data_IF_538202220698
#
_entry.id   IF_538202220698
#
_cell.length_a   1.000
_cell.length_b   1.000
_cell.length_c   1.000
_cell.angle_alpha   90.00
_cell.angle_beta   90.00
_cell.angle_gamma   90.00
#
_symmetry.space_group_name_H-M   'P 1'
#
loop_
_entity.id
_entity.type
_entity.pdbx_description
1 polymer ?
#
# COMPACT_ATOMS: atom_id res chain seq x y z
N UNK A 1 11.14 -9.18 2.73
CA UNK A 1 10.43 -10.19 2.73
C UNK A 1 10.51 -10.69 1.41
N UNK A 2 10.22 -10.12 0.35
CA UNK A 2 10.37 -10.33 -1.03
C UNK A 2 9.01 -11.91 -1.37
N UNK A 3 8.26 -11.70 0.15
CA UNK A 3 6.54 -12.60 -0.24
C UNK A 3 6.07 -11.83 -1.21
N UNK A 4 5.18 -13.01 -2.31
CA UNK A 4 4.58 -12.31 -3.11
C UNK A 4 3.34 -12.56 -2.90
N UNK A 5 2.67 -11.48 -2.92
CA UNK A 5 1.13 -10.46 -2.16
C UNK A 5 -0.33 -11.63 -2.80
N UNK A 6 -0.29 -12.11 -3.66
CA UNK A 6 -1.27 -13.11 -4.53
C UNK A 6 -1.26 -14.11 -3.06
N UNK A 7 -0.01 -15.01 -3.17
CA UNK A 7 0.30 -16.02 -2.29
C UNK A 7 -0.37 -15.68 -0.57
N UNK A 8 0.37 -14.62 -0.14
CA UNK A 8 -0.15 -14.69 0.93
C UNK A 8 -1.63 -14.17 1.04
N UNK A 9 -2.18 -13.00 0.17
CA UNK A 9 -3.69 -13.66 0.37
C UNK A 9 -4.06 -14.16 0.72
N UNK A 10 -3.89 -15.48 -0.52
CA UNK A 10 -4.73 -16.75 -0.82
C UNK A 10 -4.75 -17.44 0.88
N UNK A 11 -3.13 -16.97 1.41
CA UNK A 11 -3.21 -18.24 3.14
C UNK A 11 -3.96 -17.27 4.11
N UNK A 12 -4.18 -15.60 3.63
CA UNK A 12 -4.76 -15.41 4.82
C UNK A 12 -6.19 -15.01 4.57
N UNK A 13 -6.71 -14.82 3.58
CA UNK A 13 -8.23 -14.20 3.18
C UNK A 13 -9.37 -14.60 4.34
N UNK A 14 -9.45 -15.82 4.81
CA UNK A 14 -10.02 -15.73 6.24
C UNK A 14 -9.95 -15.21 7.43
N UNK A 15 -8.71 -14.95 7.81
CA UNK A 15 -8.41 -14.41 8.92
C UNK A 15 -8.39 -12.82 8.62
N UNK A 16 -8.22 -12.24 7.51
CA UNK A 16 -8.23 -10.33 6.95
C UNK A 16 -9.80 -9.62 7.85
N UNK A 17 -9.01 -9.22 8.97
CA UNK A 17 -9.86 -8.02 9.74
C UNK A 17 -9.91 -6.67 9.33
N UNK A 18 -8.60 -6.11 8.92
CA UNK A 18 -8.36 -5.17 8.74
C UNK A 18 -7.22 -5.04 7.74
N UNK A 19 -6.82 -4.00 6.76
CA UNK A 19 -6.32 -3.71 5.77
C UNK A 19 -5.22 -2.51 5.66
N UNK A 20 -4.31 -2.93 5.64
CA UNK A 20 -3.02 -1.01 5.31
C UNK A 20 -2.30 -1.38 4.17
N UNK A 21 -2.59 -0.51 3.10
CA UNK A 21 -2.78 -0.25 1.52
C UNK A 21 -1.18 0.56 1.62
N UNK A 22 -0.22 -0.51 0.81
CA UNK A 22 1.08 0.03 0.75
C UNK A 22 1.82 -0.42 -0.92
N UNK A 23 2.10 0.56 -1.69
CA UNK A 23 2.60 -0.33 -2.70
C UNK A 23 3.98 0.01 -3.11
N UNK A 24 5.31 -0.92 -3.89
CA UNK A 24 5.82 -0.92 -3.79
C UNK A 24 6.54 -1.65 -5.17
N UNK A 25 7.71 -1.08 -5.87
CA UNK A 25 8.20 -1.87 -7.00
C UNK A 25 9.07 -3.10 -6.29
N UNK A 26 8.68 -4.32 -6.92
CA UNK A 26 10.09 -5.66 -6.40
C UNK A 26 11.40 -5.60 -7.08
N UNK A 27 12.04 -5.75 -6.13
CA UNK A 27 13.60 -5.69 -6.62
C UNK A 27 14.40 -4.08 -6.14
N UNK A 28 13.63 -3.30 -6.59
CA UNK A 28 13.77 -1.48 -6.57
C UNK A 28 13.72 -1.55 -4.24
N UNK A 29 12.42 -1.52 -3.99
CA UNK A 29 11.67 -1.43 -2.75
C UNK A 29 11.08 0.06 -2.86
N UNK A 30 11.25 0.96 -4.19
CA UNK A 30 10.88 1.92 -4.03
C UNK A 30 9.20 1.93 -3.59
N UNK A 31 8.93 2.54 -2.78
CA UNK A 31 7.54 2.93 -2.40
C UNK A 31 6.42 3.93 -3.39
N UNK A 32 5.43 3.53 -4.20
CA UNK A 32 5.19 4.19 -4.96
C UNK A 32 3.68 4.21 -4.17
N UNK A 33 2.98 4.73 -5.17
CA UNK A 33 0.87 5.13 -5.13
C UNK A 33 0.27 3.80 -5.62
N UNK A 34 -0.66 3.61 -4.86
CA UNK A 34 -1.77 2.50 -4.50
C UNK A 34 -1.86 1.66 -6.28
N UNK A 35 -1.52 0.26 -6.50
CA UNK A 35 -1.61 0.04 -8.55
C UNK A 35 -0.68 0.87 -9.22
N UNK A 36 0.22 1.41 -8.38
CA UNK A 36 1.69 1.65 -9.53
C UNK A 36 3.09 0.92 -9.25
N UNK A 37 2.71 -0.31 -8.18
CA UNK A 37 4.03 -0.97 -7.86
C UNK A 37 3.28 -2.71 -8.04
N UNK A 38 3.93 -3.84 -7.66
CA UNK A 38 4.09 -5.33 -7.76
C UNK A 38 3.35 -5.74 -6.45
N UNK A 39 2.46 -4.98 -5.79
CA UNK A 39 1.26 -5.15 -4.55
C UNK A 39 0.11 -5.93 -5.07
N UNK A 40 -0.18 -5.78 -6.16
CA UNK A 40 -1.80 -6.54 -6.78
C UNK A 40 -2.52 -6.16 -6.00
N UNK A 41 -2.50 -4.75 -5.66
CA UNK A 41 -3.59 -4.11 -5.00
C UNK A 41 -5.26 -3.69 -5.49
N UNK A 42 -5.29 -4.21 -6.53
CA UNK A 42 -6.42 -4.00 -7.61
C UNK A 42 -7.14 -5.32 -7.25
N UNK A 43 -6.58 -6.51 -7.53
CA UNK A 43 -6.60 -7.21 -7.79
C UNK A 43 -7.26 -7.98 -6.31
N UNK A 44 -6.42 -7.67 -5.36
CA UNK A 44 -6.45 -7.97 -3.71
C UNK A 44 -7.92 -7.43 -3.59
N UNK A 45 -7.96 -6.27 -3.20
CA UNK A 45 -9.67 -5.53 -3.00
C UNK A 45 -10.48 -5.83 -4.33
N UNK A 46 -10.25 -6.15 -4.88
CA UNK A 46 -11.72 -6.60 -6.06
C UNK A 46 -11.67 -8.34 -5.33
N UNK A 47 -11.13 -8.85 -5.09
CA UNK A 47 -11.14 -10.29 -4.65
C UNK A 47 -11.95 -10.00 -2.93
N UNK A 48 -11.74 -9.27 -2.20
CA UNK A 48 -12.19 -9.14 -1.00
C UNK A 48 -13.30 -8.53 -0.86
N UNK A 49 -13.83 -7.43 -1.71
CA UNK A 49 -15.46 -7.06 -2.04
C UNK A 49 -16.26 -8.10 -2.74
N UNK A 50 -15.39 -8.93 -3.86
CA UNK A 50 -16.68 -10.29 -4.24
C UNK A 50 -16.61 -11.10 -3.02
N UNK A 51 -15.93 -10.95 -2.06
CA UNK A 51 -15.75 -12.44 -1.24
C UNK A 51 -17.02 -11.37 0.39
N UNK A 52 -16.90 -10.40 0.58
CA UNK A 52 -17.93 -9.62 1.11
C UNK A 52 -17.42 -9.62 2.26
N UNK A 53 -15.48 -8.85 1.88
CA UNK A 53 -15.53 -7.82 3.30
C UNK A 53 -15.77 -6.71 3.50
N UNK A 54 -16.07 -6.83 5.05
CA UNK A 54 -16.30 -5.35 5.73
C UNK A 54 -16.29 -4.23 6.64
N UNK A 55 -14.32 -5.00 6.77
CA UNK A 55 -13.54 -4.34 7.56
C UNK A 55 -12.92 -2.92 7.15
N UNK A 56 -12.16 -2.83 7.78
CA UNK A 56 -11.47 -1.11 7.38
C UNK A 56 -10.28 -1.08 6.54
N UNK A 57 -10.20 0.23 5.58
CA UNK A 57 -9.15 -0.13 4.64
C UNK A 57 -8.43 1.39 5.29
N UNK A 58 -7.09 1.35 5.57
CA UNK A 58 -6.53 2.24 5.78
C UNK A 58 -5.85 2.72 4.86
N UNK A 59 -4.83 3.74 4.73
CA UNK A 59 -3.81 4.45 3.48
C UNK A 59 -2.63 5.33 4.43
N UNK A 60 -2.10 5.31 4.91
CA UNK A 60 -0.54 5.90 5.59
C UNK A 60 -0.16 6.99 4.29
N UNK A 61 0.23 7.93 4.59
CA UNK A 61 1.32 8.87 3.92
C UNK A 61 2.45 7.91 3.67
N UNK A 62 3.16 6.99 2.67
CA UNK A 62 4.22 6.53 2.80
C UNK A 62 4.82 7.44 1.96
N UNK A 63 4.53 8.22 1.27
CA UNK A 63 5.50 8.80 0.22
C UNK A 63 6.67 10.15 0.91
N UNK A 64 5.86 10.35 2.08
CA UNK A 64 6.64 11.27 2.68
C UNK A 64 8.06 10.42 3.55
N UNK A 65 9.20 11.64 3.37
CA UNK A 65 10.50 11.25 4.17
C UNK A 65 9.86 11.76 5.96
N UNK A 66 9.99 11.32 6.93
CA UNK A 66 9.44 11.84 8.11
C UNK A 66 11.34 11.88 8.63
N UNK A 67 11.42 12.79 9.14
CA UNK A 67 13.21 13.32 9.79
C UNK A 67 13.34 11.82 10.74
N UNK A 68 12.01 11.19 11.45
CA UNK A 68 12.42 10.25 12.58
C UNK A 68 12.24 9.18 12.49
N UNK A 69 12.24 8.95 11.03
CA UNK A 69 12.25 7.39 10.33
C UNK A 69 13.18 6.87 9.39
N UNK A 70 14.11 8.04 9.14
CA UNK A 70 15.17 7.57 8.96
C UNK A 70 16.23 7.32 10.43
N UNK A 71 15.94 7.61 11.04
CA UNK A 71 16.63 6.73 12.54
C UNK A 71 16.12 5.85 13.30
N UNK A 72 14.59 5.18 12.52
CA UNK A 72 14.29 4.26 13.24
C UNK A 72 14.45 3.29 11.35
N UNK A 73 14.80 3.44 10.60
CA UNK A 73 14.43 1.82 9.59
C UNK A 73 16.25 1.92 8.82
N UNK A 74 17.07 1.11 9.01
CA UNK A 74 17.91 0.72 8.47
C UNK A 74 17.96 0.63 6.87
N UNK A 75 18.46 1.46 6.42
CA UNK A 75 18.36 1.78 4.43
C UNK A 75 17.31 2.15 4.30
N UNK A 76 17.19 3.20 4.80
CA UNK A 76 15.69 4.02 4.51
C UNK A 76 15.98 4.54 3.25
N UNK A 77 15.53 4.99 1.99
CA UNK A 77 15.60 5.53 0.43
C UNK A 77 14.96 6.74 0.80
N UNK A 78 15.88 7.67 0.15
CA UNK A 78 15.17 9.02 0.57
C UNK A 78 13.76 9.15 -0.03
N UNK A 79 12.71 9.38 -0.24
CA UNK A 79 11.43 9.28 -0.39
C UNK A 79 11.13 11.30 -0.85
N UNK A 80 10.11 11.55 -1.95
CA UNK A 80 10.26 12.54 -2.43
C UNK A 80 9.29 13.89 -2.34
N UNK A 81 8.19 13.39 -1.40
CA UNK A 81 7.19 14.15 -0.91
C UNK A 81 7.72 14.48 0.93
N UNK A 82 7.74 15.69 1.01
CA UNK A 82 8.31 16.20 2.06
C UNK A 82 6.61 17.07 3.17
N UNK A 83 5.83 16.94 2.62
CA UNK A 83 4.04 17.47 2.95
C UNK A 83 3.13 15.90 3.22
N UNK A 84 2.99 15.43 4.34
CA UNK A 84 2.21 13.86 4.90
C UNK A 84 0.44 14.64 4.25
N UNK A 85 0.00 15.75 4.43
CA UNK A 85 -1.36 16.29 3.82
C UNK A 85 -1.15 15.89 2.42
N UNK A 86 -0.53 16.42 1.12
CA UNK A 86 -0.22 16.07 -0.15
C UNK A 86 -0.02 14.92 -0.57
N UNK A 87 0.95 14.00 0.23
CA UNK A 87 1.02 12.53 0.19
C UNK A 87 -0.03 12.10 0.27
N UNK A 88 -0.75 12.31 1.29
CA UNK A 88 -2.05 11.47 1.44
C UNK A 88 -3.15 11.51 0.31
N UNK A 89 -3.21 12.59 0.40
CA UNK A 89 -4.36 13.25 -1.34
C UNK A 89 -3.69 12.46 -2.32
N UNK A 90 -2.86 12.62 -2.53
CA UNK A 90 -2.21 12.13 -4.10
C UNK A 90 -2.71 9.97 -3.80
N UNK A 91 -2.32 9.68 -2.69
CA UNK A 91 -2.48 8.53 -2.34
C UNK A 91 -3.86 8.05 -2.81
N UNK A 92 -4.73 8.88 -1.66
CA UNK A 92 -6.16 8.28 -1.91
C UNK A 92 -6.83 8.57 -3.15
N UNK A 93 -6.27 10.19 -3.79
CA UNK A 93 -6.85 9.78 -5.30
C UNK A 93 -6.51 9.03 -6.09
N UNK A 94 -5.43 8.23 -6.31
CA UNK A 94 -4.95 7.25 -6.95
C UNK A 94 -5.35 5.79 -6.66
N UNK A 95 -6.25 5.42 -5.51
CA UNK A 95 -6.94 4.51 -4.81
C UNK A 95 -8.42 4.42 -5.39
N UNK A 96 -8.63 5.99 -4.97
CA UNK A 96 -9.89 5.58 -6.03
C UNK A 96 -10.40 5.74 -6.98
N UNK A 97 -9.32 6.12 -8.06
CA UNK A 97 -9.61 5.65 -9.49
C UNK A 97 -9.20 4.23 -9.73
N UNK A 98 -8.46 3.47 -9.06
CA UNK A 98 -8.16 2.41 -8.96
C UNK A 98 -9.21 1.32 -8.79
N UNK A 99 -10.28 1.93 -7.77
CA UNK A 99 -11.43 1.33 -7.26
C UNK A 99 -12.65 1.35 -8.26
N UNK A 100 -12.54 2.89 -9.05
CA UNK A 100 -14.04 2.67 -10.17
C UNK A 100 -13.85 2.58 -11.09
N UNK A 101 -12.62 1.75 -11.30
CA UNK A 101 -11.89 1.18 -12.76
C UNK A 101 -12.54 -0.26 -12.93
#
# INVERSE_FOLDING_TARGET
>A
CGQDTMEAYEMLKPYIAYIHIKDAVKGSGEVVLPGDGDGCVKEILTMLDGAGYQGYLSLEPHLVSFDGLEKLEKGAKERREQDGIAAYKKAYGRLAELLDE
#
